data_IF_396580886610
#
_entry.id   IF_396580886610
#
_cell.length_a   1.000
_cell.length_b   1.000
_cell.length_c   1.000
_cell.angle_alpha   90.00
_cell.angle_beta   90.00
_cell.angle_gamma   90.00
#
_symmetry.space_group_name_H-M   'P 1'
#
loop_
_entity.id
_entity.type
_entity.pdbx_description
1 polymer ?
#
# COMPACT_ATOMS: atom_id res chain seq x y z
N UNK A 1 -39.15 21.14 15.95
CA UNK A 1 -37.83 20.91 15.44
C UNK A 1 -38.38 21.65 13.79
N UNK A 2 -37.00 21.91 13.54
CA UNK A 2 -36.54 22.67 12.09
C UNK A 2 -35.39 22.10 11.57
N UNK A 3 -35.21 21.98 10.27
CA UNK A 3 -34.40 21.17 9.24
C UNK A 3 -34.13 22.74 8.71
N UNK A 4 -32.25 22.61 8.17
CA UNK A 4 -31.72 23.45 7.15
C UNK A 4 -30.53 22.79 6.62
N UNK A 5 -30.04 23.77 6.08
CA UNK A 5 -28.77 23.35 5.13
C UNK A 5 -27.89 24.20 6.00
N UNK A 6 -26.53 23.28 6.49
CA UNK A 6 -25.56 23.77 6.70
C UNK A 6 -24.86 24.69 6.75
N UNK A 7 -23.93 25.66 7.45
CA UNK A 7 -23.00 26.93 7.30
C UNK A 7 -21.70 26.16 7.73
N UNK A 8 -20.54 27.16 7.07
CA UNK A 8 -19.08 26.60 8.02
C UNK A 8 -19.39 27.13 9.66
N UNK A 9 -20.27 27.83 9.70
CA UNK A 9 -20.54 28.63 11.08
C UNK A 9 -20.92 27.58 12.09
N UNK A 10 -21.70 26.48 11.70
CA UNK A 10 -22.30 25.03 11.80
C UNK A 10 -21.09 24.18 12.49
N UNK A 11 -20.50 24.15 12.25
CA UNK A 11 -19.15 23.05 12.36
C UNK A 11 -19.30 22.73 13.87
N UNK A 12 -18.55 23.64 15.07
CA UNK A 12 -18.53 23.46 15.93
C UNK A 12 -19.63 22.64 16.78
N UNK A 13 -20.40 23.54 16.61
CA UNK A 13 -22.21 22.61 17.08
C UNK A 13 -22.24 20.99 16.30
N UNK A 14 -21.93 20.79 15.62
CA UNK A 14 -22.14 19.59 15.10
C UNK A 14 -21.25 18.28 15.40
N UNK A 15 -20.49 18.62 15.94
CA UNK A 15 -19.09 17.66 16.55
C UNK A 15 -19.20 16.50 17.10
N UNK A 16 -19.85 16.79 18.66
CA UNK A 16 -20.56 16.02 19.65
C UNK A 16 -21.10 15.20 18.60
N UNK A 17 -22.56 15.49 17.93
CA UNK A 17 -23.37 14.42 17.50
C UNK A 17 -22.43 13.66 16.57
N UNK A 18 -21.47 13.85 15.89
CA UNK A 18 -21.00 13.17 14.58
C UNK A 18 -19.70 12.17 15.52
N UNK A 19 -19.59 12.57 16.58
CA UNK A 19 -18.57 11.75 17.56
C UNK A 19 -18.99 10.88 18.17
N UNK A 20 -20.38 10.79 18.65
CA UNK A 20 -21.29 10.27 19.19
C UNK A 20 -22.03 8.49 18.36
N UNK A 21 -22.27 9.61 16.81
CA UNK A 21 -22.77 8.52 15.95
C UNK A 21 -21.47 7.54 15.37
N UNK A 22 -20.16 7.84 15.55
CA UNK A 22 -19.46 6.92 14.50
C UNK A 22 -19.04 6.51 15.95
N UNK A 23 -18.80 6.65 17.26
CA UNK A 23 -18.49 5.50 18.20
C UNK A 23 -19.40 4.54 18.50
N UNK A 24 -20.84 4.71 18.23
CA UNK A 24 -22.12 3.56 18.18
C UNK A 24 -22.13 3.07 16.67
N UNK A 25 -21.30 3.69 15.67
CA UNK A 25 -20.85 2.33 14.61
C UNK A 25 -19.84 1.96 14.71
N UNK A 26 -18.96 2.17 15.19
CA UNK A 26 -17.26 1.55 15.95
C UNK A 26 -17.65 0.60 16.57
N UNK A 27 -18.73 0.73 17.74
CA UNK A 27 -18.77 -0.95 18.23
C UNK A 27 -19.75 -2.07 18.12
N UNK A 28 -20.45 -1.67 16.82
CA UNK A 28 -20.75 -2.38 16.05
C UNK A 28 -20.30 -3.13 15.12
N UNK A 29 -19.10 -2.48 14.48
CA UNK A 29 -17.84 -2.73 13.32
C UNK A 29 -16.59 -2.13 13.27
N UNK A 30 -16.03 -2.36 14.50
CA UNK A 30 -14.82 -1.96 15.07
C UNK A 30 -13.87 -2.47 13.94
N UNK A 31 -13.94 -2.89 12.87
CA UNK A 31 -13.16 -2.95 11.68
C UNK A 31 -13.02 -1.90 10.63
N UNK A 32 -14.35 -1.65 10.67
CA UNK A 32 -14.54 -0.84 9.70
C UNK A 32 -15.13 0.74 10.14
N UNK A 33 -15.53 0.54 11.11
CA UNK A 33 -15.51 2.38 11.78
C UNK A 33 -14.74 2.75 12.80
N UNK A 34 -14.06 3.99 12.61
CA UNK A 34 -13.34 4.38 13.74
C UNK A 34 -14.17 5.66 14.27
N UNK A 35 -14.30 5.45 15.59
CA UNK A 35 -14.94 6.78 16.36
C UNK A 35 -13.91 8.32 15.96
N UNK A 36 -14.39 9.24 15.82
CA UNK A 36 -13.74 10.26 15.59
C UNK A 36 -14.47 11.40 15.19
N UNK A 37 -13.77 12.85 15.15
CA UNK A 37 -14.46 14.21 14.98
C UNK A 37 -14.23 14.23 13.71
N UNK A 38 -15.22 15.08 12.99
CA UNK A 38 -15.40 15.33 11.86
C UNK A 38 -14.45 16.71 11.04
N UNK A 39 -13.82 15.98 10.28
CA UNK A 39 -12.66 17.02 9.39
C UNK A 39 -13.15 18.25 8.82
N UNK A 40 -12.42 19.29 9.56
CA UNK A 40 -12.75 20.47 9.07
C UNK A 40 -12.96 21.02 7.44
N UNK A 41 -11.90 20.84 6.74
CA UNK A 41 -11.86 21.42 5.64
C UNK A 41 -12.71 20.25 4.70
N UNK A 42 -13.11 18.99 4.88
CA UNK A 42 -13.84 18.15 4.11
C UNK A 42 -15.21 18.53 4.37
N UNK A 43 -15.58 19.03 5.85
CA UNK A 43 -17.01 19.60 5.67
C UNK A 43 -17.06 20.70 5.45
N UNK A 44 -16.41 22.10 5.00
CA UNK A 44 -16.53 23.01 4.40
C UNK A 44 -16.42 22.83 3.18
N UNK A 45 -15.33 21.59 2.30
CA UNK A 45 -15.37 21.17 1.32
C UNK A 45 -16.85 20.86 0.73
N UNK A 46 -17.58 19.98 1.38
CA UNK A 46 -19.07 19.71 1.16
C UNK A 46 -19.96 21.04 1.16
N UNK A 47 -20.11 21.79 2.02
CA UNK A 47 -20.95 22.69 2.41
C UNK A 47 -20.74 23.50 1.30
N UNK A 48 -19.67 23.85 0.58
CA UNK A 48 -19.49 24.55 -0.25
C UNK A 48 -19.58 24.12 -1.84
N UNK A 49 -19.75 22.30 -2.08
CA UNK A 49 -19.82 21.90 -3.03
C UNK A 49 -21.36 22.26 -3.70
N UNK A 50 -21.37 22.29 -5.11
CA UNK A 50 -22.20 22.29 -6.26
C UNK A 50 -23.06 20.91 -5.89
N UNK A 51 -22.58 19.83 -5.90
CA UNK A 51 -23.15 18.58 -5.90
C UNK A 51 -23.15 18.16 -4.37
N UNK A 52 -23.03 18.67 -3.70
CA UNK A 52 -23.27 18.22 -2.16
C UNK A 52 -23.81 19.20 -1.12
N UNK A 53 -24.34 18.63 -0.06
CA UNK A 53 -25.10 19.70 0.95
C UNK A 53 -25.03 18.97 2.39
N UNK A 54 -25.32 19.21 3.50
CA UNK A 54 -24.84 18.98 4.80
C UNK A 54 -26.27 19.57 5.40
N UNK A 55 -27.35 18.74 5.64
CA UNK A 55 -28.58 19.09 6.51
C UNK A 55 -28.60 18.95 7.93
N UNK A 56 -28.96 19.92 8.74
CA UNK A 56 -28.98 20.31 9.86
C UNK A 56 -30.60 19.90 11.00
N UNK A 57 -31.21 19.02 11.82
CA UNK A 57 -31.68 19.02 12.31
C UNK A 57 -31.84 19.71 14.04
N UNK A 58 -33.02 20.56 13.75
CA UNK A 58 -33.07 21.50 15.03
C UNK A 58 -33.61 21.40 15.64
N UNK A 59 -33.22 21.12 17.36
CA UNK A 59 -34.70 21.79 18.45
C UNK A 59 -33.94 22.21 19.46
N UNK A 60 -34.61 23.58 19.79
CA UNK A 60 -34.92 24.42 20.95
C UNK A 60 -33.22 25.32 20.96
N UNK A 61 -32.75 25.39 19.74
CA UNK A 61 -31.23 26.11 19.79
C UNK A 61 -30.38 25.17 19.74
N UNK A 62 -30.85 23.40 19.65
CA UNK A 62 -29.25 22.70 19.30
C UNK A 62 -29.86 21.37 18.52
N UNK A 63 -28.46 21.31 17.63
CA UNK A 63 -28.91 20.23 16.68
C UNK A 63 -29.22 18.97 17.33
N UNK A 64 -29.68 18.05 17.22
CA UNK A 64 -30.28 16.77 17.23
C UNK A 64 -29.86 15.78 16.20
N UNK A 65 -29.74 16.02 15.00
CA UNK A 65 -29.87 15.35 13.58
C UNK A 65 -28.71 16.05 12.80
N UNK A 66 -28.60 15.52 11.82
CA UNK A 66 -27.59 15.34 10.54
C UNK A 66 -27.70 15.00 9.48
N UNK A 67 -27.91 15.44 8.40
CA UNK A 67 -27.68 14.08 6.95
C UNK A 67 -26.72 15.27 5.98
N UNK A 68 -25.55 14.15 5.44
CA UNK A 68 -24.49 14.69 4.29
C UNK A 68 -24.92 14.14 3.58
N UNK A 69 -25.00 14.65 2.41
CA UNK A 69 -25.81 14.70 0.95
C UNK A 69 -24.66 14.66 -0.13
N UNK A 70 -24.91 13.96 -1.25
CA UNK A 70 -24.03 14.07 -2.42
C UNK A 70 -24.77 13.35 -3.52
N UNK A 71 -25.08 14.40 -4.50
CA UNK A 71 -24.94 13.76 -6.02
C UNK A 71 -23.99 12.76 -6.33
N UNK A 72 -24.16 11.73 -6.87
CA UNK A 72 -23.33 10.99 -7.53
C UNK A 72 -24.18 9.89 -8.62
N UNK A 73 -23.55 10.04 -9.69
CA UNK A 73 -23.39 9.24 -11.11
C UNK A 73 -23.19 7.84 -11.14
N UNK A 74 -23.67 7.28 -11.50
CA UNK A 74 -23.02 5.59 -11.96
C UNK A 74 -22.85 6.03 -13.05
N UNK A 75 -22.20 5.74 -13.98
CA UNK A 75 -21.74 5.91 -15.21
C UNK A 75 -22.03 4.19 -15.64
N UNK A 76 -23.30 4.22 -17.05
CA UNK A 76 -23.19 3.73 -18.11
C UNK A 76 -21.74 2.70 -18.09
N UNK A 77 -22.41 1.64 -18.49
CA UNK A 77 -20.91 0.56 -18.71
C UNK A 77 -21.98 -0.90 -19.32
N UNK A 78 -21.37 -1.82 -20.28
CA UNK A 78 -22.14 -2.71 -21.08
C UNK A 78 -22.60 -3.73 -19.90
N UNK A 79 -23.08 -3.58 -19.19
CA UNK A 79 -23.87 -4.17 -18.15
C UNK A 79 -24.25 -3.44 -16.90
N UNK A 80 -24.57 -2.51 -16.91
CA UNK A 80 -25.22 -1.63 -15.79
C UNK A 80 -25.28 -0.27 -16.16
N UNK A 81 -27.01 -0.05 -15.79
CA UNK A 81 -27.41 1.08 -16.69
C UNK A 81 -26.66 2.57 -16.08
N UNK A 82 -26.58 3.55 -16.83
CA UNK A 82 -26.47 4.72 -16.01
C UNK A 82 -27.71 5.00 -14.82
N UNK A 83 -27.24 5.77 -13.84
CA UNK A 83 -27.62 6.41 -12.73
C UNK A 83 -27.70 7.29 -12.15
N UNK A 84 -28.61 8.53 -11.80
CA UNK A 84 -28.10 9.92 -10.79
C UNK A 84 -28.73 9.08 -9.98
N UNK A 85 -28.56 9.29 -8.55
CA UNK A 85 -28.53 9.70 -7.25
C UNK A 85 -28.51 10.48 -5.82
N UNK A 86 -28.91 10.69 -4.95
CA UNK A 86 -28.59 11.21 -4.07
C UNK A 86 -27.85 10.21 -3.18
N UNK A 87 -26.57 10.29 -2.56
CA UNK A 87 -26.06 9.31 -1.91
C UNK A 87 -26.08 10.18 -0.26
N UNK A 88 -26.91 9.99 0.44
CA UNK A 88 -26.66 10.33 2.60
C UNK A 88 -25.22 9.41 2.52
N UNK A 89 -24.20 10.10 2.38
CA UNK A 89 -23.08 9.36 3.12
C UNK A 89 -23.07 9.58 4.86
N UNK A 90 -23.85 9.82 5.38
CA UNK A 90 -24.07 10.06 7.11
C UNK A 90 -25.46 10.11 7.33
N UNK A 91 -25.61 9.74 7.76
CA UNK A 91 -27.38 9.97 8.50
C UNK A 91 -27.23 9.37 10.06
N UNK A 92 -27.50 11.01 11.16
CA UNK A 92 -27.00 11.01 12.41
C UNK A 92 -28.24 11.44 12.95
N UNK A 93 -29.12 11.13 14.14
CA UNK A 93 -30.21 11.16 14.12
C UNK A 93 -30.08 10.84 15.87
N UNK A 94 -30.80 11.64 16.70
CA UNK A 94 -30.89 10.99 17.62
C UNK A 94 -32.86 10.43 18.37
N UNK A 95 -33.47 11.09 17.75
CA UNK A 95 -34.86 10.59 17.68
C UNK A 95 -35.57 9.97 15.99
N UNK A 96 -36.55 9.00 15.68
CA UNK A 96 -37.26 8.55 14.86
C UNK A 96 -37.69 10.11 14.07
N UNK A 97 -38.22 10.72 14.65
CA UNK A 97 -38.55 11.90 14.41
C UNK A 97 -37.58 12.80 13.73
N UNK A 98 -36.34 13.01 14.11
CA UNK A 98 -35.32 13.94 13.33
C UNK A 98 -34.80 12.90 12.16
N UNK A 99 -34.61 11.74 12.37
CA UNK A 99 -34.50 10.74 10.89
C UNK A 99 -35.37 10.77 9.62
N UNK A 100 -37.11 10.93 10.06
CA UNK A 100 -37.69 10.99 9.23
C UNK A 100 -37.62 12.64 8.92
N UNK A 101 -37.79 13.36 9.68
CA UNK A 101 -37.73 15.02 9.31
C UNK A 101 -36.40 14.74 8.06
N UNK A 102 -35.07 14.32 8.51
CA UNK A 102 -34.03 14.37 8.00
C UNK A 102 -33.87 13.87 6.25
N UNK A 103 -34.40 12.81 6.50
CA UNK A 103 -35.21 11.99 5.08
C UNK A 103 -35.61 13.08 4.06
N UNK A 104 -36.84 13.64 4.77
CA UNK A 104 -37.98 13.97 3.82
C UNK A 104 -37.86 14.88 3.42
N UNK A 105 -36.29 16.08 3.76
CA UNK A 105 -35.75 16.96 3.68
C UNK A 105 -34.93 16.70 2.05
N UNK A 106 -34.02 14.87 2.78
CA UNK A 106 -33.37 14.55 1.73
C UNK A 106 -34.14 14.70 -0.12
N UNK A 107 -35.15 14.01 0.34
CA UNK A 107 -36.02 13.45 -0.68
C UNK A 107 -36.69 15.00 -1.77
N UNK A 108 -36.88 16.41 -0.95
CA UNK A 108 -36.80 17.21 -1.36
C UNK A 108 -36.07 17.85 -1.99
N UNK A 109 -34.77 18.29 -1.51
CA UNK A 109 -33.25 17.91 -2.41
C UNK A 109 -33.70 17.40 -3.09
N UNK A 110 -33.36 15.86 -3.32
CA UNK A 110 -33.37 15.07 -4.25
C UNK A 110 -34.24 15.61 -5.55
N UNK A 111 -34.78 16.11 -5.21
CA UNK A 111 -36.45 16.33 -6.25
C UNK A 111 -36.40 17.67 -7.00
N UNK A 112 -35.45 18.36 -6.21
CA UNK A 112 -35.30 20.07 -6.84
C UNK A 112 -34.12 20.09 -7.65
N UNK A 113 -33.28 18.61 -7.54
CA UNK A 113 -32.24 18.65 -8.45
C UNK A 113 -33.13 17.72 -9.59
N UNK A 114 -33.77 17.10 -9.65
CA UNK A 114 -34.60 16.31 -10.73
C UNK A 114 -34.15 14.79 -10.60
N UNK A 115 -33.73 14.38 -9.56
CA UNK A 115 -33.38 13.27 -9.16
C UNK A 115 -34.39 12.70 -8.44
N UNK A 116 -34.84 11.45 -8.86
CA UNK A 116 -35.99 10.31 -8.15
C UNK A 116 -35.32 9.32 -7.13
N UNK A 117 -34.19 9.20 -7.45
CA UNK A 117 -33.43 7.94 -6.38
C UNK A 117 -32.37 8.43 -5.12
N UNK A 118 -32.82 8.09 -3.86
CA UNK A 118 -31.56 8.14 -2.79
C UNK A 118 -31.25 7.05 -2.10
N UNK A 119 -30.23 6.79 -2.16
CA UNK A 119 -29.30 5.88 -1.83
C UNK A 119 -28.33 6.19 -0.32
N UNK A 120 -28.31 5.02 0.69
CA UNK A 120 -27.50 5.09 1.47
C UNK A 120 -26.85 3.81 1.75
N UNK A 121 -25.62 3.76 2.34
CA UNK A 121 -25.18 2.71 2.74
C UNK A 121 -25.40 1.60 4.16
N UNK A 122 -25.33 0.96 4.49
CA UNK A 122 -24.90 0.17 5.80
C UNK A 122 -24.17 -0.82 5.98
N UNK A 123 -23.61 -1.15 6.59
CA UNK A 123 -22.78 -2.03 6.75
C UNK A 123 -23.60 -3.42 7.48
N UNK A 124 -23.17 -4.43 6.74
CA UNK A 124 -23.48 -5.80 6.73
C UNK A 124 -24.35 -6.28 8.24
N UNK A 125 -23.23 -6.28 9.36
CA UNK A 125 -23.33 -6.18 11.02
C UNK A 125 -24.73 -5.54 11.45
N UNK A 126 -24.97 -4.29 10.95
CA UNK A 126 -26.52 -3.57 11.49
C UNK A 126 -27.77 -4.29 10.64
N UNK A 127 -28.03 -4.89 11.27
CA UNK A 127 -28.97 -5.59 10.78
C UNK A 127 -30.58 -5.27 11.42
N UNK A 128 -30.65 -4.43 12.66
CA UNK A 128 -31.56 -3.56 12.83
C UNK A 128 -31.94 -2.03 11.87
N UNK A 129 -30.69 -1.65 12.11
CA UNK A 129 -30.87 -0.31 10.95
C UNK A 129 -31.63 -1.25 9.27
N UNK A 130 -30.70 -2.18 8.80
CA UNK A 130 -31.61 -2.83 7.72
C UNK A 130 -32.67 -3.26 7.81
N UNK A 131 -33.43 -3.47 8.67
CA UNK A 131 -35.00 -4.08 8.82
C UNK A 131 -35.62 -2.42 9.16
N UNK A 132 -34.62 -1.34 9.77
CA UNK A 132 -35.71 0.12 9.83
C UNK A 132 -35.85 0.39 8.64
N UNK A 133 -34.86 0.71 7.35
CA UNK A 133 -34.88 1.23 6.07
C UNK A 133 -35.66 0.50 5.30
N UNK A 134 -35.78 -0.56 5.57
CA UNK A 134 -36.40 -1.68 4.73
C UNK A 134 -38.16 -1.59 4.59
N UNK A 135 -38.57 -1.11 6.32
CA UNK A 135 -39.90 -0.57 6.87
C UNK A 135 -40.16 0.55 6.25
N UNK A 136 -39.00 1.54 5.72
CA UNK A 136 -39.02 2.82 5.50
C UNK A 136 -39.46 2.79 3.96
N UNK A 137 -39.38 1.57 3.08
CA UNK A 137 -39.47 1.52 1.71
C UNK A 137 -38.41 1.86 0.92
N UNK A 138 -37.04 1.66 1.70
CA UNK A 138 -35.73 1.05 1.10
C UNK A 138 -35.34 -0.33 0.76
N UNK A 139 -34.67 -0.64 -0.73
CA UNK A 139 -34.62 -1.81 -1.09
C UNK A 139 -33.22 -2.14 -1.39
N UNK A 140 -32.51 -3.16 -0.81
CA UNK A 140 -31.09 -3.29 -1.19
C UNK A 140 -30.73 -3.43 -2.75
N UNK A 141 -30.15 -3.03 -3.09
CA UNK A 141 -29.34 -2.81 -4.57
C UNK A 141 -28.47 -4.06 -4.63
N UNK A 142 -27.44 -3.54 -3.59
CA UNK A 142 -26.09 -4.13 -3.96
C UNK A 142 -25.34 -4.45 -2.74
N UNK A 143 -24.92 -5.68 -2.59
CA UNK A 143 -24.46 -6.39 -1.44
C UNK A 143 -22.92 -6.60 -1.73
N UNK A 144 -22.19 -6.26 -1.00
CA UNK A 144 -20.68 -5.97 -0.88
C UNK A 144 -20.27 -7.07 -0.43
N UNK A 145 -19.55 -8.47 -0.73
CA UNK A 145 -19.01 -9.25 0.52
C UNK A 145 -17.19 -8.75 0.36
N UNK A 146 -16.53 -8.92 1.47
CA UNK A 146 -15.68 -8.71 1.67
C UNK A 146 -15.09 -9.91 2.43
N UNK A 147 -13.58 -10.58 1.79
CA UNK A 147 -12.90 -11.62 2.59
C UNK A 147 -11.38 -11.01 3.15
N UNK A 148 -11.20 -11.11 4.17
CA UNK A 148 -9.05 -11.00 4.34
C UNK A 148 -9.03 -12.35 3.88
N UNK A 149 -7.52 -11.50 3.57
CA UNK A 149 -6.58 -12.33 2.41
C UNK A 149 -5.54 -12.61 3.52
N UNK A 150 -5.32 -13.84 4.38
CA UNK A 150 -4.60 -14.50 5.58
C UNK A 150 -2.81 -14.14 4.75
N UNK A 151 -2.21 -12.81 5.62
CA UNK A 151 -1.33 -13.01 4.96
C UNK A 151 0.03 -13.64 6.33
N UNK A 152 0.17 -14.67 5.57
CA UNK A 152 1.95 -14.84 6.05
C UNK A 152 3.02 -14.02 6.49
N UNK A 153 3.27 -14.55 7.52
CA UNK A 153 4.38 -13.57 8.00
C UNK A 153 5.61 -13.38 7.10
N UNK A 154 6.27 -12.68 6.52
CA UNK A 154 7.27 -12.59 5.20
C UNK A 154 8.81 -12.88 5.89
N UNK A 155 9.03 -14.40 6.10
CA UNK A 155 10.52 -14.78 6.53
C UNK A 155 11.61 -13.56 6.05
N UNK A 156 12.57 -13.84 6.64
CA UNK A 156 14.28 -13.97 6.00
C UNK A 156 15.12 -15.05 5.87
N UNK A 157 14.75 -15.21 4.35
CA UNK A 157 15.52 -16.58 3.94
C UNK A 157 14.60 -17.37 2.76
N UNK A 158 14.98 -17.80 1.90
CA UNK A 158 14.28 -18.60 1.33
C UNK A 158 15.51 -20.14 1.20
N UNK A 159 15.29 -21.69 0.93
CA UNK A 159 15.25 -22.75 0.50
C UNK A 159 16.22 -22.39 -0.64
N UNK A 160 17.29 -23.51 -0.77
CA UNK A 160 17.92 -22.79 -2.09
C UNK A 160 16.88 -23.56 -2.87
N UNK A 161 17.20 -22.94 -4.65
CA UNK A 161 16.14 -23.68 -5.41
C UNK A 161 15.05 -22.99 -5.84
N UNK A 162 14.18 -22.90 -4.35
CA UNK A 162 12.94 -22.42 -4.18
C UNK A 162 12.33 -21.13 -4.77
N UNK A 163 11.37 -21.17 -5.08
CA UNK A 163 10.48 -20.19 -5.93
C UNK A 163 9.61 -19.69 -4.55
N UNK A 164 9.65 -18.51 -4.04
CA UNK A 164 7.96 -17.82 -3.24
C UNK A 164 7.99 -16.95 -3.21
N UNK A 165 6.90 -16.34 -3.14
CA UNK A 165 7.03 -14.58 -3.02
C UNK A 165 6.17 -14.29 -1.93
N UNK A 166 6.64 -13.09 -1.31
CA UNK A 166 5.88 -13.01 0.06
C UNK A 166 5.74 -11.50 -0.39
N UNK A 167 4.61 -11.16 0.61
CA UNK A 167 4.42 -9.17 0.57
C UNK A 167 5.19 -8.65 1.41
N UNK A 168 5.77 -7.51 0.73
CA UNK A 168 6.74 -6.70 1.75
C UNK A 168 6.53 -6.36 3.21
N UNK A 169 7.70 -6.64 3.52
CA UNK A 169 7.19 -6.33 5.10
C UNK A 169 8.70 -5.00 5.74
N UNK A 170 8.51 -4.62 6.47
CA UNK A 170 9.37 -3.48 7.13
C UNK A 170 10.73 -4.47 7.82
N UNK A 171 10.63 -5.51 8.29
CA UNK A 171 11.91 -6.63 8.68
C UNK A 171 12.54 -6.74 7.63
N UNK A 172 12.65 -6.29 6.29
CA UNK A 172 12.95 -5.97 5.01
C UNK A 172 14.30 -5.25 5.51
N UNK A 173 13.51 -4.08 5.65
CA UNK A 173 14.32 -2.71 5.18
C UNK A 173 15.10 -2.70 6.41
N UNK A 174 14.47 -3.52 7.69
CA UNK A 174 15.40 -2.92 9.18
C UNK A 174 16.48 -4.23 8.73
N UNK A 175 16.64 -5.51 8.79
CA UNK A 175 17.63 -6.48 8.12
C UNK A 175 18.54 -5.80 7.04
N UNK A 176 18.04 -5.14 6.13
CA UNK A 176 18.79 -4.38 4.86
C UNK A 176 20.00 -3.05 5.72
N UNK A 177 19.78 -2.47 6.31
CA UNK A 177 19.80 -1.56 7.21
C UNK A 177 20.81 -2.09 8.43
N UNK A 178 20.60 -3.14 9.27
CA UNK A 178 21.79 -4.07 10.19
C UNK A 178 22.74 -4.56 8.98
N UNK A 179 22.25 -4.55 7.76
CA UNK A 179 23.82 -5.56 7.02
C UNK A 179 24.23 -4.49 6.42
N UNK A 180 23.98 -3.16 6.04
CA UNK A 180 25.02 -2.03 5.81
C UNK A 180 25.33 -1.95 6.82
N UNK A 181 25.02 -1.65 7.98
CA UNK A 181 25.98 -1.05 9.10
C UNK A 181 26.79 -1.86 9.63
N UNK A 182 26.70 -3.50 9.51
CA UNK A 182 27.64 -4.43 9.84
C UNK A 182 28.81 -4.46 8.84
N UNK A 183 28.49 -4.39 7.31
CA UNK A 183 29.26 -4.67 6.44
C UNK A 183 30.21 -3.20 6.31
N UNK A 184 29.60 -2.09 6.47
CA UNK A 184 30.55 -0.71 6.90
C UNK A 184 31.48 -1.22 7.82
N UNK A 185 31.14 -1.51 8.70
CA UNK A 185 32.18 -1.48 10.08
C UNK A 185 33.03 -2.91 10.00
N UNK A 186 32.58 -3.71 9.33
CA UNK A 186 33.84 -5.06 8.47
C UNK A 186 34.49 -4.70 7.76
N UNK A 187 34.41 -3.79 6.97
CA UNK A 187 35.00 -3.25 5.65
C UNK A 187 35.36 -1.75 5.73
N UNK A 188 36.07 -1.35 6.75
CA UNK A 188 36.00 0.44 6.85
C UNK A 188 37.39 0.46 5.68
N UNK A 189 37.24 1.47 4.67
CA UNK A 189 37.46 2.44 3.80
C UNK A 189 37.96 1.19 2.44
N UNK A 190 37.04 -0.01 2.44
CA UNK A 190 37.42 -1.22 1.66
C UNK A 190 35.90 -0.84 0.97
N UNK A 191 35.18 -0.58 1.63
CA UNK A 191 33.13 -0.84 1.13
C UNK A 191 33.35 1.31 1.50
N UNK A 192 33.11 1.40 -0.16
CA UNK A 192 32.65 2.96 -0.50
C UNK A 192 31.49 3.23 0.23
N UNK A 193 30.44 2.73 -0.82
CA UNK A 193 28.94 3.16 -0.69
C UNK A 193 28.77 1.88 -0.42
N UNK A 194 27.40 1.78 0.12
CA UNK A 194 26.41 0.57 0.32
C UNK A 194 24.76 1.27 0.09
N UNK A 195 24.14 -0.37 -0.28
CA UNK A 195 22.93 0.27 -0.56
C UNK A 195 22.37 -0.59 -0.13
N UNK A 196 21.24 -0.96 0.76
CA UNK A 196 19.83 -2.42 0.20
C UNK A 196 19.07 -1.98 -1.25
N UNK A 197 19.42 -3.01 -1.73
CA UNK A 197 18.88 -2.91 -2.95
C UNK A 197 17.97 -4.48 -3.50
N UNK A 198 17.78 -4.64 -4.99
CA UNK A 198 16.64 -5.50 -5.39
C UNK A 198 15.28 -5.76 -4.56
N UNK A 199 14.50 -6.34 -4.95
CA UNK A 199 12.92 -6.40 -4.95
C UNK A 199 12.51 -6.38 -3.07
N UNK A 200 13.47 -6.33 -2.41
CA UNK A 200 13.32 -6.65 -0.70
C UNK A 200 12.98 -4.92 -0.36
N UNK A 201 14.23 -4.18 -1.42
CA UNK A 201 14.03 -2.52 -0.58
C UNK A 201 12.55 -1.88 -1.93
N UNK A 202 12.04 -2.84 -1.98
CA UNK A 202 10.81 -2.03 -2.81
C UNK A 202 9.40 -2.09 -2.41
N UNK A 203 8.97 -1.17 -1.13
CA UNK A 203 7.80 -1.89 -0.80
C UNK A 203 6.45 -2.39 -1.13
N UNK A 204 7.13 -1.73 -2.47
CA UNK A 204 5.29 -1.89 -3.66
C UNK A 204 5.38 -3.22 -4.43
N UNK A 205 6.19 -4.08 -3.99
CA UNK A 205 6.10 -5.12 -4.69
C UNK A 205 6.65 -6.31 -3.86
N UNK A 206 5.89 -7.74 -4.36
CA UNK A 206 6.40 -9.05 -3.82
C UNK A 206 7.66 -9.41 -3.50
N UNK A 207 8.11 -9.87 -3.21
CA UNK A 207 9.60 -10.74 -3.47
C UNK A 207 10.06 -11.86 -3.02
N UNK A 208 10.72 -12.00 -3.25
CA UNK A 208 11.75 -13.77 -2.61
C UNK A 208 12.33 -12.92 -1.56
N UNK A 209 12.64 -13.21 -0.28
CA UNK A 209 12.57 -13.07 0.86
C UNK A 209 14.39 -13.18 1.22
N UNK A 210 14.69 -12.54 0.49
CA UNK A 210 16.30 -12.39 -0.05
C UNK A 210 16.53 -11.01 0.50
N UNK A 211 17.48 -10.33 1.10
CA UNK A 211 17.99 -9.20 1.21
C UNK A 211 19.57 -8.97 0.13
N UNK A 212 19.24 -8.42 -0.60
CA UNK A 212 20.25 -7.84 -1.57
C UNK A 212 20.65 -6.87 -1.14
N UNK A 213 22.22 -6.90 -1.30
CA UNK A 213 22.38 -5.65 -0.78
C UNK A 213 24.30 -4.92 -2.17
N UNK A 214 24.13 -4.32 -2.06
CA UNK A 214 25.27 -3.86 -3.62
C UNK A 214 26.43 -3.01 -2.29
N UNK A 215 27.78 -3.40 -2.93
CA UNK A 215 28.94 -2.73 -2.32
C UNK A 215 29.60 -2.03 -3.04
N UNK A 216 29.77 -0.97 -2.73
CA UNK A 216 31.29 -0.32 -4.23
C UNK A 216 32.93 -0.39 -3.38
N UNK A 217 33.48 -0.98 -4.14
CA UNK A 217 34.84 -1.11 -3.81
C UNK A 217 35.56 -0.29 -4.94
N UNK A 218 36.89 0.30 -4.84
CA UNK A 218 37.73 0.59 -5.72
C UNK A 218 38.57 -0.42 -6.58
N UNK A 219 39.00 -1.69 -5.63
CA UNK A 219 39.46 -3.08 -5.86
C UNK A 219 39.18 -4.23 -5.26
N UNK A 220 38.80 -5.01 -6.04
CA UNK A 220 38.44 -6.34 -5.76
C UNK A 220 38.92 -7.35 -4.68
N UNK A 221 40.33 -7.16 -5.03
CA UNK A 221 41.81 -7.96 -4.15
C UNK A 221 41.17 -7.44 -2.62
N UNK A 222 40.97 -6.18 -2.44
CA UNK A 222 41.08 -5.65 -1.09
C UNK A 222 39.76 -5.96 -0.54
N UNK A 223 38.94 -6.74 -1.13
CA UNK A 223 37.51 -7.25 -0.38
C UNK A 223 37.89 -8.75 -0.35
N UNK A 224 38.61 -9.28 -1.49
CA UNK A 224 38.86 -10.83 -1.46
C UNK A 224 39.77 -11.41 -0.71
N UNK A 225 40.88 -10.09 -0.09
CA UNK A 225 41.88 -10.32 1.08
C UNK A 225 40.61 -9.86 2.57
N UNK A 226 39.90 -9.69 2.59
CA UNK A 226 38.87 -9.81 3.85
C UNK A 226 37.73 -11.29 4.08
N UNK A 227 38.07 -11.80 2.72
CA UNK A 227 37.36 -13.20 2.72
C UNK A 227 37.35 -14.22 4.21
N UNK A 228 37.83 -14.22 4.90
CA UNK A 228 38.37 -14.69 5.72
C UNK A 228 37.33 -14.28 7.59
N UNK A 229 37.53 -12.64 7.30
CA UNK A 229 36.53 -12.24 8.23
C UNK A 229 35.70 -12.21 8.20
N UNK A 230 35.01 -11.98 6.64
CA UNK A 230 33.97 -12.09 5.83
C UNK A 230 32.99 -13.48 5.98
N UNK A 231 34.10 -14.32 6.10
CA UNK A 231 33.28 -15.22 6.78
C UNK A 231 33.19 -15.71 7.86
N UNK A 232 33.85 -15.24 9.05
CA UNK A 232 33.74 -15.63 10.37
C UNK A 232 31.96 -15.01 10.43
N UNK A 233 31.56 -13.70 10.08
CA UNK A 233 30.68 -13.19 10.11
C UNK A 233 29.11 -13.61 8.78
N UNK A 234 29.55 -15.69 9.25
CA UNK A 234 28.63 -15.72 7.74
C UNK A 234 28.60 -14.82 6.46
N UNK A 235 29.40 -14.48 6.18
CA UNK A 235 29.45 -13.51 4.36
C UNK A 235 30.34 -14.58 3.54
N UNK A 236 29.41 -15.41 2.62
CA UNK A 236 30.63 -16.49 2.12
C UNK A 236 30.94 -16.31 0.60
N UNK A 237 31.92 -16.11 0.45
CA UNK A 237 32.52 -15.70 -1.48
C UNK A 237 31.65 -16.54 -2.09
N UNK A 238 31.11 -16.59 -3.25
CA UNK A 238 30.19 -17.58 -4.29
C UNK A 238 31.03 -17.45 -5.42
N UNK A 239 32.50 -17.86 -5.94
CA UNK A 239 32.95 -17.67 -7.19
C UNK A 239 32.31 -18.12 -8.41
N UNK A 240 31.08 -19.10 -8.00
CA UNK A 240 30.23 -19.58 -9.23
C UNK A 240 29.32 -18.44 -9.34
N UNK A 241 29.36 -18.10 -8.74
CA UNK A 241 28.36 -16.68 -9.04
C UNK A 241 28.76 -15.36 -9.37
N UNK A 242 29.69 -15.25 -9.47
CA UNK A 242 30.32 -13.72 -9.59
C UNK A 242 30.38 -14.00 -11.23
N UNK A 243 30.26 -12.72 -11.51
CA UNK A 243 30.47 -12.37 -13.12
C UNK A 243 31.36 -11.29 -13.22
N UNK A 244 32.00 -10.97 -14.57
CA UNK A 244 32.96 -10.05 -14.97
C UNK A 244 31.85 -8.63 -14.37
N UNK A 245 32.71 -7.94 -13.86
CA UNK A 245 32.33 -6.43 -13.19
C UNK A 245 31.39 -6.75 -11.75
N UNK A 246 31.51 -7.76 -10.96
CA UNK A 246 30.80 -8.23 -10.12
C UNK A 246 30.97 -8.82 -9.57
N UNK A 247 31.72 -9.24 -7.87
CA UNK A 247 31.49 -10.07 -7.12
C UNK A 247 30.67 -10.56 -6.50
N UNK A 248 29.67 -11.75 -5.76
CA UNK A 248 29.06 -11.84 -5.18
C UNK A 248 29.51 -12.92 -3.67
N UNK A 249 29.27 -12.24 -2.56
CA UNK A 249 29.13 -12.84 -1.29
C UNK A 249 27.82 -13.26 -0.90
N UNK A 250 27.53 -14.57 -0.12
CA UNK A 250 25.65 -14.41 0.33
C UNK A 250 25.92 -15.37 1.83
N UNK A 251 24.97 -14.86 2.29
CA UNK A 251 24.61 -15.90 4.14
C UNK A 251 23.33 -16.41 3.69
N UNK A 252 23.62 -17.41 5.18
CA UNK A 252 22.23 -18.26 5.61
C UNK A 252 22.87 -19.73 5.22
N UNK A 253 22.04 -20.47 5.99
CA UNK A 253 22.58 -21.87 6.27
C UNK A 253 22.70 -22.91 5.46
N UNK A 254 22.54 -22.79 3.91
CA UNK A 254 23.30 -23.00 2.72
C UNK A 254 24.60 -22.63 2.66
N UNK A 255 24.98 -21.99 3.24
CA UNK A 255 26.48 -21.16 2.98
C UNK A 255 27.34 -21.81 3.64
N UNK A 256 26.87 -22.10 4.93
CA UNK A 256 27.73 -22.50 6.12
C UNK A 256 27.61 -24.09 6.20
N UNK A 257 27.03 -24.44 5.47
CA UNK A 257 26.38 -25.87 5.31
C UNK A 257 25.34 -26.77 6.65
N UNK A 258 24.89 -26.03 7.72
CA UNK A 258 24.43 -25.99 8.47
C UNK A 258 23.07 -26.39 7.90
N UNK A 259 22.40 -25.85 6.79
CA UNK A 259 20.87 -25.85 6.22
C UNK A 259 20.59 -25.91 5.29
N UNK A 260 19.72 -25.65 4.07
CA UNK A 260 19.11 -24.85 2.90
C UNK A 260 18.79 -23.95 2.69
N UNK A 261 18.85 -22.61 3.49
CA UNK A 261 18.54 -21.56 3.71
C UNK A 261 19.45 -20.54 2.74
N UNK A 262 19.10 -19.65 1.97
CA UNK A 262 19.79 -18.44 1.53
C UNK A 262 18.88 -17.47 2.20
N UNK A 263 19.51 -16.18 2.92
CA UNK A 263 19.21 -14.99 3.39
C UNK A 263 19.60 -13.88 2.54
N UNK A 264 20.74 -13.73 2.07
CA UNK A 264 21.49 -11.97 2.24
C UNK A 264 22.34 -12.85 0.24
N UNK A 265 22.12 -12.04 -0.48
CA UNK A 265 23.16 -11.73 -1.45
C UNK A 265 23.77 -10.06 -1.56
N UNK A 266 24.83 -10.21 -1.09
CA UNK A 266 25.85 -9.08 -1.49
C UNK A 266 26.78 -8.90 -2.86
N UNK A 267 25.88 -8.05 -3.80
CA UNK A 267 27.27 -7.83 -4.77
C UNK A 267 27.97 -7.00 -4.68
N UNK A 268 29.19 -7.13 -5.09
CA UNK A 268 30.41 -5.95 -5.16
C UNK A 268 30.74 -6.13 -6.72
N UNK A 269 30.59 -4.35 -6.60
CA UNK A 269 30.78 -3.70 -7.89
C UNK A 269 31.98 -2.71 -7.47
N UNK A 270 32.66 -1.99 -8.92
CA UNK A 270 33.21 -0.99 -9.45
C UNK A 270 32.82 0.44 -8.58
N UNK A 271 33.38 0.91 -7.95
CA UNK A 271 32.90 2.84 -7.75
C UNK A 271 32.68 3.20 -9.13
N UNK A 272 31.44 4.01 -9.20
CA UNK A 272 30.72 4.53 -10.42
C UNK A 272 30.59 3.92 -11.56
N UNK A 273 30.91 2.34 -11.14
CA UNK A 273 30.08 1.25 -12.42
C UNK A 273 29.01 1.51 -12.55
N UNK A 274 28.48 0.92 -13.99
CA UNK A 274 27.14 0.82 -14.72
C UNK A 274 26.48 -0.42 -13.65
N UNK A 275 26.94 -1.17 -13.06
CA UNK A 275 25.87 -2.31 -12.13
C UNK A 275 25.94 -1.85 -10.81
N UNK A 276 26.33 -0.74 -10.62
CA UNK A 276 26.15 0.22 -9.70
C UNK A 276 24.64 1.33 -9.48
N UNK A 277 25.15 2.08 -10.70
CA UNK A 277 24.18 2.71 -10.72
C UNK A 277 22.73 2.01 -11.37
N UNK A 278 22.56 1.21 -12.13
CA UNK A 278 21.86 -0.19 -12.56
C UNK A 278 21.33 -0.53 -11.32
N UNK A 279 21.99 -1.07 -9.96
CA UNK A 279 21.30 -1.27 -8.93
C UNK A 279 19.96 -0.19 -8.34
N UNK A 280 20.78 1.65 -8.24
CA UNK A 280 20.01 2.31 -7.69
C UNK A 280 19.23 2.80 -8.29
N UNK A 281 19.22 2.88 -9.75
CA UNK A 281 18.35 3.69 -10.93
C UNK A 281 17.11 2.58 -11.16
N UNK A 282 17.04 1.28 -10.96
CA UNK A 282 16.47 0.34 -10.56
C UNK A 282 15.75 0.44 -9.50
N UNK A 283 15.99 0.23 -8.40
CA UNK A 283 14.95 0.50 -7.25
C UNK A 283 14.37 1.76 -7.39
N UNK A 284 14.93 3.10 -8.01
CA UNK A 284 14.58 4.51 -8.06
C UNK A 284 13.87 4.38 -8.80
N UNK A 285 13.46 3.70 -10.13
CA UNK A 285 12.84 3.69 -11.00
C UNK A 285 11.33 2.74 -10.50
N UNK A 286 11.30 1.55 -10.06
CA UNK A 286 10.27 0.79 -9.81
C UNK A 286 9.88 2.10 -8.78
N UNK A 287 10.23 2.52 -7.66
CA UNK A 287 9.35 3.24 -6.35
C UNK A 287 8.55 4.42 -7.06
N UNK A 288 9.03 5.01 -8.12
CA UNK A 288 8.35 5.87 -8.74
C UNK A 288 7.58 6.15 -9.30
N UNK A 289 7.50 4.71 -10.28
CA UNK A 289 6.76 3.97 -11.36
C UNK A 289 5.71 3.54 -11.05
N UNK A 290 4.37 3.46 -10.11
CA UNK A 290 3.36 2.99 -10.05
C UNK A 290 3.65 1.75 -11.27
N UNK A 291 3.20 2.23 -12.68
CA UNK A 291 2.59 1.53 -13.15
C UNK A 291 3.55 -0.08 -13.87
N UNK A 292 4.77 0.99 -13.45
CA UNK A 292 5.98 -0.16 -13.85
C UNK A 292 6.29 -1.13 -12.89
N UNK A 293 5.86 -0.84 -11.47
CA UNK A 293 6.17 -1.88 -10.09
C UNK A 293 5.09 -2.70 -10.16
N UNK A 294 3.61 -2.31 -10.86
CA UNK A 294 2.64 -3.66 -11.32
C UNK A 294 2.81 -4.16 -11.86
N UNK A 295 3.20 -4.15 -13.46
CA UNK A 295 3.86 -4.53 -14.30
C UNK A 295 4.65 -5.39 -14.06
N UNK A 296 5.80 -5.19 -12.91
CA UNK A 296 6.89 -6.13 -12.34
C UNK A 296 6.66 -7.21 -11.69
N UNK A 297 5.56 -6.87 -10.77
CA UNK A 297 4.83 -7.79 -9.88
C UNK A 297 4.23 -8.99 -10.63
N UNK A 298 3.49 -8.04 -11.82
CA UNK A 298 2.19 -9.46 -12.25
C UNK A 298 3.67 -10.48 -12.82
N UNK A 299 4.42 -9.40 -13.58
CA UNK A 299 5.86 -10.65 -14.17
C UNK A 299 6.25 -11.87 -13.15
N UNK A 300 6.57 -11.15 -12.03
CA UNK A 300 6.98 -12.03 -11.02
C UNK A 300 6.23 -13.15 -10.55
N UNK A 301 5.20 -12.65 -10.14
CA UNK A 301 3.61 -13.68 -9.27
C UNK A 301 3.76 -14.71 -10.57
N UNK A 302 3.48 -14.61 -11.82
CA UNK A 302 2.93 -15.22 -13.02
C UNK A 302 4.23 -16.18 -13.10
N UNK A 303 5.54 -15.47 -13.25
CA UNK A 303 6.74 -16.33 -13.05
C UNK A 303 7.46 -17.58 -11.75
N UNK A 304 7.19 -17.26 -10.75
CA UNK A 304 6.75 -17.77 -9.57
C UNK A 304 5.72 -19.10 -9.74
N UNK A 305 4.52 -19.33 -10.24
CA UNK A 305 3.49 -19.96 -10.10
C UNK A 305 4.50 -21.42 -10.89
N UNK A 306 4.49 -20.38 -11.96
CA UNK A 306 4.96 -21.51 -13.23
C UNK A 306 6.71 -22.02 -13.21
N UNK A 307 7.21 -21.47 -12.06
CA UNK A 307 7.97 -22.20 -11.60
C UNK A 307 8.32 -22.42 -9.90
N UNK A 308 7.13 -22.71 -9.43
CA UNK A 308 6.98 -23.45 -8.36
C UNK A 308 8.11 -24.65 -7.22
N UNK A 309 8.52 -25.26 -8.44
CA UNK A 309 8.82 -26.53 -7.89
C UNK A 309 10.51 -26.35 -7.42
N UNK A 310 11.40 -27.39 -7.24
CA UNK A 310 12.49 -27.47 -6.88
C UNK A 310 13.63 -27.14 -6.94
N UNK A 311 13.61 -26.98 -8.37
CA UNK A 311 14.30 -26.30 -9.28
C UNK A 311 14.06 -25.08 -9.77
N UNK A 312 12.53 -24.32 -9.46
CA UNK A 312 12.21 -23.16 -10.71
C UNK A 312 13.07 -22.12 -10.26
N UNK A 313 14.19 -22.21 -9.87
CA UNK A 313 15.29 -20.46 -9.95
C UNK A 313 15.71 -20.01 -10.90
N UNK A 314 15.93 -20.72 -11.48
CA UNK A 314 16.99 -20.53 -13.16
C UNK A 314 16.04 -20.12 -14.07
N UNK A 315 14.68 -20.46 -14.20
CA UNK A 315 13.63 -20.19 -15.15
C UNK A 315 13.21 -19.01 -14.89
N UNK A 316 13.10 -18.56 -13.54
CA UNK A 316 12.30 -17.60 -12.33
C UNK A 316 13.35 -16.67 -12.98
N UNK A 317 14.85 -16.39 -13.08
CA UNK A 317 15.89 -15.37 -12.89
C UNK A 317 15.73 -15.06 -14.55
N UNK A 318 16.27 -16.21 -15.43
CA UNK A 318 16.14 -15.66 -16.92
C UNK A 318 14.78 -15.04 -17.11
N UNK A 319 13.46 -15.83 -16.86
CA UNK A 319 11.89 -14.80 -17.29
C UNK A 319 11.85 -13.60 -16.92
N UNK A 320 12.73 -13.07 -15.83
CA UNK A 320 12.55 -11.86 -15.07
C UNK A 320 13.63 -10.85 -16.04
N UNK A 321 14.66 -11.42 -16.62
CA UNK A 321 15.98 -10.83 -16.90
C UNK A 321 15.59 -9.44 -17.95
N UNK A 322 14.92 -9.67 -18.68
CA UNK A 322 14.63 -8.68 -20.12
C UNK A 322 13.79 -7.50 -19.41
N UNK A 323 13.21 -7.31 -18.39
CA UNK A 323 12.06 -6.31 -17.91
C UNK A 323 13.50 -5.46 -16.98
N UNK A 324 13.91 -6.58 -16.33
CA UNK A 324 14.96 -6.03 -15.25
C UNK A 324 16.21 -4.71 -16.12
N UNK A 325 16.19 -5.51 -17.51
CA UNK A 325 17.07 -5.25 -18.58
C UNK A 325 16.60 -3.62 -18.91
N UNK A 326 15.51 -3.88 -19.79
CA UNK A 326 14.93 -2.43 -20.30
C UNK A 326 14.32 -1.54 -19.04
N UNK A 327 13.95 -2.04 -17.67
CA UNK A 327 14.01 -0.70 -16.38
C UNK A 327 15.24 -0.09 -16.25
N UNK A 328 16.27 -0.53 -16.33
CA UNK A 328 17.91 -0.22 -16.10
C UNK A 328 17.59 0.71 -17.13
N UNK A 329 17.73 0.42 -18.20
CA UNK A 329 17.90 1.62 -19.48
C UNK A 329 17.07 2.48 -19.62
N UNK A 330 15.90 2.13 -19.13
CA UNK A 330 14.68 3.47 -19.03
C UNK A 330 15.23 4.53 -17.70
N UNK A 331 15.67 3.66 -16.60
CA UNK A 331 15.86 4.51 -15.33
C UNK A 331 17.25 5.40 -15.63
N UNK A 332 17.96 4.51 -16.83
CA UNK A 332 19.66 5.31 -16.90
C UNK A 332 19.11 6.45 -17.30
N UNK A 333 18.34 6.09 -18.51
CA UNK A 333 17.78 7.43 -19.59
C UNK A 333 17.18 8.71 -18.88
N UNK A 334 16.32 8.07 -17.82
CA UNK A 334 15.75 9.19 -17.20
C UNK A 334 16.66 9.84 -16.28
N UNK A 335 17.23 9.43 -15.30
CA UNK A 335 18.47 9.63 -14.16
C UNK A 335 19.54 10.13 -14.37
N UNK A 336 20.26 9.48 -15.46
CA UNK A 336 21.67 9.42 -15.60
C UNK A 336 22.55 8.60 -14.64
N UNK A 337 24.06 8.50 -14.75
CA UNK A 337 24.79 8.02 -13.64
C UNK A 337 24.78 8.90 -12.47
N UNK A 338 23.91 9.45 -11.88
CA UNK A 338 24.23 10.47 -10.27
C UNK A 338 23.92 9.37 -9.23
N UNK A 339 24.79 9.84 -8.22
CA UNK A 339 24.55 9.26 -7.27
C UNK A 339 23.71 9.78 -6.22
N UNK A 340 22.79 11.11 -6.32
CA UNK A 340 21.88 11.92 -5.26
C UNK A 340 21.04 11.25 -4.88
N UNK A 341 21.13 10.42 -4.13
CA UNK A 341 19.66 10.11 -3.56
C UNK A 341 19.70 11.50 -2.24
N UNK A 342 18.55 11.93 -2.96
CA UNK A 342 17.62 13.30 -2.15
C UNK A 342 17.43 12.61 -0.79
N UNK A 343 17.74 12.29 0.10
CA UNK A 343 16.59 12.15 1.23
C UNK A 343 15.29 12.66 1.14
N UNK A 344 14.10 12.08 0.40
CA UNK A 344 12.36 12.77 0.76
C UNK A 344 12.09 13.28 1.81
N UNK A 345 12.03 14.71 1.75
CA UNK A 345 11.53 15.20 2.55
C UNK A 345 10.28 15.26 2.45
#
# INVERSE_FOLDING_TARGET
MRVYTAKNEDFESLQELYYAHYSRQAAVAEDYFVASYQDHDVFAAIVQATNGDVLVAEEDGKPVGMAILSVTDRPLSPSISARRYVYVSSLIFESEETRDALLAEAELWAFALGIDNLQLKLHAKDSEAAKLYTGMGFSPEITTYSREIPRESSPIGLPRGRVKLYPHCREWELEGERTITELGRLLPGIAIDLAHVGSTSVPTIPAKPIIDVAITVYDFEAILSKRELLQQHGYYYVPGASIDGQLLFAKGSFYDGTGDLQTHFIHVVKVHSIEWYGYLNFKRYISEFHDVAVKYARLKIRLARENSGDNGRKEYLAGKSDFIRDVIAKATHYYGYRTHIHPCK
#
